data_IF_348421501043
#
_entry.id   IF_348421501043
#
_cell.length_a   1.000
_cell.length_b   1.000
_cell.length_c   1.000
_cell.angle_alpha   90.00
_cell.angle_beta   90.00
_cell.angle_gamma   90.00
#
_symmetry.space_group_name_H-M   'P 1'
#
loop_
_entity.id
_entity.type
_entity.pdbx_description
1 polymer ?
#
# COMPACT_ATOMS: atom_id res chain seq x y z
N UNK A 1 17.67 4.12 -38.19
CA UNK A 1 18.82 2.96 -38.13
C UNK A 1 17.55 1.57 -38.55
N UNK A 2 17.33 0.99 -39.56
CA UNK A 2 16.09 0.19 -40.27
C UNK A 2 16.99 -0.86 -40.32
N UNK A 3 16.83 -2.03 -40.15
CA UNK A 3 16.90 -3.10 -40.37
C UNK A 3 15.71 -4.12 -40.24
N UNK A 4 15.49 -4.87 -41.36
CA UNK A 4 14.68 -5.97 -41.87
C UNK A 4 15.15 -6.68 -42.86
N UNK A 5 14.99 -8.18 -42.23
CA UNK A 5 15.40 -9.17 -43.13
C UNK A 5 14.91 -10.59 -42.29
N UNK A 6 14.47 -11.06 -42.30
CA UNK A 6 13.87 -12.43 -43.60
C UNK A 6 12.97 -13.39 -43.05
N UNK A 7 11.73 -13.80 -43.31
CA UNK A 7 11.39 -15.30 -44.26
C UNK A 7 12.11 -16.34 -44.57
N UNK A 8 11.90 -17.47 -43.61
CA UNK A 8 11.61 -18.37 -44.90
C UNK A 8 10.50 -19.42 -44.33
N UNK A 9 9.57 -20.32 -44.97
CA UNK A 9 8.67 -21.29 -44.11
C UNK A 9 9.02 -22.40 -44.55
N UNK A 10 8.82 -23.16 -43.49
CA UNK A 10 9.35 -24.96 -43.40
C UNK A 10 7.57 -25.63 -43.48
N UNK A 11 7.33 -26.02 -43.86
CA UNK A 11 6.19 -26.98 -44.13
C UNK A 11 7.24 -28.58 -44.15
N UNK A 12 6.36 -29.67 -43.71
CA UNK A 12 6.13 -30.47 -44.00
C UNK A 12 5.75 -31.76 -43.11
N UNK A 13 4.64 -32.48 -43.29
CA UNK A 13 4.74 -34.00 -42.64
C UNK A 13 4.13 -34.01 -41.32
N UNK A 14 3.37 -35.01 -40.86
CA UNK A 14 2.10 -36.14 -41.42
C UNK A 14 2.85 -37.05 -40.69
N UNK A 15 2.27 -37.28 -39.57
CA UNK A 15 2.46 -38.76 -38.94
C UNK A 15 1.12 -38.61 -38.07
N UNK A 16 0.10 -39.64 -38.14
CA UNK A 16 -0.69 -39.33 -36.77
C UNK A 16 -0.29 -40.85 -36.25
N UNK A 17 -0.40 -40.74 -35.03
CA UNK A 17 -0.48 -42.24 -34.54
C UNK A 17 -1.66 -42.10 -33.88
N UNK A 18 -2.22 -43.58 -33.49
CA UNK A 18 -3.72 -44.43 -33.15
C UNK A 18 -4.35 -43.49 -32.37
N UNK A 19 -5.72 -43.65 -32.20
CA UNK A 19 -6.71 -43.55 -31.06
C UNK A 19 -6.69 -44.21 -29.81
N UNK A 20 -5.91 -44.03 -28.92
CA UNK A 20 -6.04 -44.85 -27.78
C UNK A 20 -7.33 -44.25 -26.93
N UNK A 21 -8.33 -45.62 -26.77
CA UNK A 21 -9.80 -45.32 -26.49
C UNK A 21 -9.59 -45.11 -24.90
N UNK A 22 -10.52 -43.94 -24.28
CA UNK A 22 -10.45 -43.92 -22.63
C UNK A 22 -11.08 -45.00 -22.20
N UNK A 23 -9.61 -46.19 -21.44
CA UNK A 23 -10.05 -47.00 -20.47
C UNK A 23 -10.78 -46.32 -19.50
N UNK A 24 -12.30 -46.93 -19.31
CA UNK A 24 -13.01 -45.88 -18.41
C UNK A 24 -12.52 -46.38 -16.73
N UNK A 25 -11.65 -45.21 -16.09
CA UNK A 25 -11.68 -45.22 -14.80
C UNK A 25 -12.98 -45.35 -14.01
N UNK A 26 -13.47 -45.89 -13.66
CA UNK A 26 -14.83 -46.04 -12.91
C UNK A 26 -14.86 -44.92 -11.96
N UNK A 27 -14.99 -43.98 -12.31
CA UNK A 27 -15.21 -42.54 -10.71
C UNK A 27 -16.37 -43.31 -10.30
N UNK A 28 -15.92 -44.10 -9.17
CA UNK A 28 -16.95 -44.07 -7.89
C UNK A 28 -16.62 -42.95 -7.32
N UNK A 29 -17.40 -41.71 -7.49
CA UNK A 29 -17.82 -40.69 -6.92
C UNK A 29 -18.22 -41.29 -5.65
N UNK A 30 -17.30 -41.10 -4.35
CA UNK A 30 -17.63 -41.46 -2.92
C UNK A 30 -19.63 -40.27 -3.03
N UNK A 31 -20.53 -40.85 -2.70
CA UNK A 31 -21.38 -40.09 -2.48
C UNK A 31 -21.14 -39.76 -0.84
N UNK A 32 -21.39 -37.94 -1.17
CA UNK A 32 -20.84 -37.51 -0.01
C UNK A 32 -22.27 -37.23 0.69
N UNK A 33 -22.84 -37.42 1.88
CA UNK A 33 -23.81 -37.37 2.69
C UNK A 33 -23.98 -35.97 2.55
N UNK A 34 -25.35 -35.51 2.53
CA UNK A 34 -25.86 -34.09 2.39
C UNK A 34 -25.82 -33.49 3.53
N UNK A 35 -25.58 -33.72 4.59
CA UNK A 35 -25.35 -33.37 5.77
C UNK A 35 -23.29 -32.72 5.91
N UNK A 36 -22.74 -33.60 5.42
CA UNK A 36 -20.92 -33.70 5.01
C UNK A 36 -20.39 -32.12 4.21
N UNK A 37 -21.77 -31.99 3.01
CA UNK A 37 -21.28 -31.01 2.21
C UNK A 37 -21.42 -29.42 2.86
N UNK A 38 -22.30 -29.37 3.56
CA UNK A 38 -23.02 -28.17 4.32
C UNK A 38 -21.58 -27.78 5.46
N UNK A 39 -21.17 -29.05 6.15
CA UNK A 39 -20.15 -28.90 7.14
C UNK A 39 -18.61 -28.39 6.50
N UNK A 40 -18.63 -28.93 4.96
CA UNK A 40 -17.21 -28.58 4.35
C UNK A 40 -17.03 -27.42 4.12
N UNK A 41 -18.36 -27.02 3.51
CA UNK A 41 -18.75 -25.63 2.93
C UNK A 41 -18.57 -24.22 4.19
N UNK A 42 -18.50 -24.50 4.84
CA UNK A 42 -18.69 -23.85 6.68
C UNK A 42 -17.51 -23.87 7.06
N UNK A 43 -16.62 -25.04 7.07
CA UNK A 43 -15.28 -25.00 7.40
C UNK A 43 -14.28 -24.22 6.39
N UNK A 44 -14.55 -24.19 4.94
CA UNK A 44 -13.98 -23.70 3.64
C UNK A 44 -14.33 -21.95 3.75
N UNK A 45 -16.02 -21.38 4.25
CA UNK A 45 -16.10 -20.17 4.36
C UNK A 45 -15.03 -19.55 5.71
N UNK A 46 -15.17 -20.57 7.16
CA UNK A 46 -14.39 -20.24 7.78
C UNK A 46 -12.66 -20.14 7.81
N UNK A 47 -12.30 -20.83 7.20
CA UNK A 47 -11.04 -21.26 6.72
C UNK A 47 -10.44 -19.52 5.60
N UNK A 48 -11.61 -19.27 4.74
CA UNK A 48 -11.27 -18.12 3.93
C UNK A 48 -11.48 -16.77 4.99
N UNK A 49 -12.12 -16.68 5.53
CA UNK A 49 -12.64 -15.46 6.59
C UNK A 49 -10.98 -15.55 7.52
N UNK A 50 -10.63 -16.62 7.90
CA UNK A 50 -9.38 -16.43 8.75
C UNK A 50 -8.24 -16.21 7.69
N UNK A 51 -7.89 -16.59 6.88
CA UNK A 51 -6.80 -16.53 6.13
C UNK A 51 -6.76 -14.98 5.74
N UNK A 52 -7.62 -14.15 5.70
CA UNK A 52 -7.81 -12.80 5.84
C UNK A 52 -7.77 -12.42 7.06
N UNK A 53 -6.58 -12.73 7.78
CA UNK A 53 -6.51 -12.38 9.20
C UNK A 53 -6.82 -10.63 9.89
N UNK A 54 -7.42 -10.59 11.05
CA UNK A 54 -7.80 -9.49 11.46
C UNK A 54 -6.94 -8.25 10.98
N UNK A 55 -6.80 -7.35 10.43
CA UNK A 55 -6.21 -6.32 10.15
C UNK A 55 -6.65 -5.28 11.59
N UNK A 56 -5.28 -5.15 12.33
CA UNK A 56 -5.17 -4.42 13.51
C UNK A 56 -5.98 -2.81 13.01
N UNK A 57 -7.01 -2.59 13.89
CA UNK A 57 -7.90 -1.66 13.82
C UNK A 57 -6.81 -0.17 13.49
N UNK A 58 -6.48 -0.20 14.77
CA UNK A 58 -5.05 0.84 14.36
C UNK A 58 -4.53 1.22 13.34
N UNK A 59 -4.21 -0.10 12.94
CA UNK A 59 -3.09 -0.03 11.25
C UNK A 59 -4.26 0.36 10.17
N UNK A 60 -5.70 -0.12 10.20
CA UNK A 60 -6.08 0.65 9.06
C UNK A 60 -6.17 1.90 9.06
N UNK A 61 -6.92 2.45 10.41
CA UNK A 61 -6.73 4.28 10.97
C UNK A 61 -5.38 4.73 10.47
N UNK A 62 -4.78 4.31 11.13
CA UNK A 62 -3.45 5.14 10.62
C UNK A 62 -2.88 5.21 8.81
N UNK A 63 -3.22 4.42 8.00
CA UNK A 63 -3.72 4.55 7.08
C UNK A 63 -4.33 5.30 6.41
N UNK A 64 -5.41 5.66 7.01
CA UNK A 64 -6.56 6.46 6.45
C UNK A 64 -6.52 7.58 7.05
N UNK A 65 -5.50 7.87 8.16
CA UNK A 65 -4.92 9.40 8.76
C UNK A 65 -4.12 9.80 7.39
N UNK A 66 -2.77 9.12 6.96
CA UNK A 66 -1.78 8.93 6.12
C UNK A 66 -2.04 9.41 4.98
N UNK A 67 -3.09 8.92 3.93
CA UNK A 67 -3.80 9.13 3.16
C UNK A 67 -4.86 10.76 2.93
N UNK A 68 -5.68 10.82 4.00
CA UNK A 68 -5.74 12.68 4.73
C UNK A 68 -5.25 13.45 4.76
N UNK A 69 -4.11 13.28 4.94
CA UNK A 69 -2.56 14.25 5.26
C UNK A 69 -1.90 14.18 3.71
N UNK A 70 -1.62 13.33 2.96
CA UNK A 70 -0.89 13.32 1.85
C UNK A 70 -1.51 13.93 0.37
N UNK A 71 -3.35 13.82 1.02
CA UNK A 71 -4.34 14.51 -0.01
C UNK A 71 -4.42 15.96 0.26
N UNK A 72 -4.17 16.82 1.47
CA UNK A 72 -3.84 17.76 1.81
C UNK A 72 -2.90 18.56 1.41
N UNK A 73 -1.56 17.50 1.60
CA UNK A 73 -0.26 18.32 1.20
C UNK A 73 -0.14 18.36 0.18
N UNK A 74 -0.44 16.97 -0.99
CA UNK A 74 -0.64 17.42 -2.60
C UNK A 74 -1.47 18.62 -2.85
N UNK A 75 -2.60 18.74 -2.09
CA UNK A 75 -3.25 20.15 -2.45
C UNK A 75 -3.17 21.02 -2.31
N UNK A 76 -2.26 21.59 -0.97
CA UNK A 76 -1.83 22.78 -0.18
C UNK A 76 -0.43 23.13 -0.71
N UNK A 77 0.21 22.06 -1.22
CA UNK A 77 1.89 22.29 -1.45
C UNK A 77 2.88 21.80 -2.88
N UNK A 78 1.30 20.80 -3.11
CA UNK A 78 2.02 20.51 -4.87
C UNK A 78 2.51 19.38 -4.62
N UNK A 79 2.63 18.03 -5.94
CA UNK A 79 3.45 17.06 -5.44
C UNK A 79 4.57 16.91 -4.85
N UNK A 80 5.45 15.46 -4.68
CA UNK A 80 6.66 15.53 -4.15
C UNK A 80 7.03 14.01 -5.26
N UNK A 81 8.12 14.13 -5.00
CA UNK A 81 9.07 12.99 -5.35
C UNK A 81 8.77 11.80 -4.56
N UNK A 82 9.35 11.90 -3.56
CA UNK A 82 9.12 11.02 -2.33
C UNK A 82 8.33 10.95 -1.41
N UNK A 83 7.41 10.05 -1.29
CA UNK A 83 6.63 10.04 0.13
C UNK A 83 7.09 8.82 1.11
N UNK A 84 7.69 10.02 1.77
CA UNK A 84 8.41 9.36 2.99
C UNK A 84 7.62 8.45 4.42
N UNK A 85 7.01 7.38 4.79
CA UNK A 85 6.12 6.87 5.31
C UNK A 85 6.72 6.38 7.11
N UNK A 86 6.30 7.11 8.07
CA UNK A 86 6.89 6.47 9.16
C UNK A 86 5.59 5.39 9.67
N UNK A 87 6.54 3.93 9.42
CA UNK A 87 5.49 2.53 9.07
C UNK A 87 6.25 1.90 10.79
N UNK A 88 5.26 0.61 10.67
CA UNK A 88 5.59 -0.36 11.66
C UNK A 88 5.48 -1.36 11.32
N UNK A 89 6.56 -2.84 11.32
CA UNK A 89 7.02 -3.78 10.89
C UNK A 89 5.70 -4.23 10.52
N UNK A 90 4.57 -4.77 10.90
CA UNK A 90 3.43 -5.29 10.89
C UNK A 90 2.47 -4.66 10.04
N UNK A 91 2.45 -3.22 9.68
CA UNK A 91 1.30 -2.42 9.53
C UNK A 91 1.22 -2.66 7.92
N UNK A 92 0.09 -3.13 7.52
CA UNK A 92 -0.67 -2.96 6.01
C UNK A 92 0.23 -2.21 5.08
N UNK A 93 1.16 -2.16 3.91
CA UNK A 93 1.40 -0.53 2.88
C UNK A 93 0.05 -0.74 2.28
N UNK A 94 -0.38 0.62 1.97
CA UNK A 94 -1.15 0.50 1.08
C UNK A 94 -0.80 2.00 0.15
N UNK A 95 -1.68 2.21 -0.78
CA UNK A 95 -1.59 3.23 -2.31
C UNK A 95 -1.79 4.20 -2.12
N UNK A 96 -1.28 5.16 -2.05
CA UNK A 96 -1.46 6.57 -2.35
C UNK A 96 -1.54 7.11 -3.61
N UNK A 97 -2.89 7.06 -3.74
CA UNK A 97 -3.25 7.85 -5.39
C UNK A 97 -3.05 9.33 -6.36
N UNK A 98 -2.12 8.95 -7.45
CA UNK A 98 -1.16 10.54 -7.75
C UNK A 98 0.05 9.96 -7.20
N UNK A 99 0.69 9.21 -6.18
CA UNK A 99 1.81 9.13 -5.64
C UNK A 99 3.03 8.72 -6.74
N UNK A 100 2.59 7.52 -7.41
CA UNK A 100 2.82 6.76 -8.59
C UNK A 100 2.95 7.65 -9.79
N UNK A 101 2.30 8.33 -10.51
CA UNK A 101 1.87 8.97 -11.64
C UNK A 101 2.68 9.79 -12.44
N UNK A 102 3.94 10.21 -11.51
CA UNK A 102 4.59 11.24 -12.33
C UNK A 102 6.20 11.00 -11.54
N UNK A 103 6.39 9.55 -11.33
CA UNK A 103 7.57 8.83 -11.02
C UNK A 103 8.19 9.34 -9.83
N UNK A 104 7.63 9.76 -8.88
CA UNK A 104 7.44 9.86 -7.27
C UNK A 104 6.92 8.01 -6.89
N UNK A 105 7.37 8.36 -5.83
CA UNK A 105 8.16 6.66 -5.12
C UNK A 105 7.42 6.65 -3.63
N UNK A 106 7.17 5.46 -2.79
CA UNK A 106 6.76 5.80 -1.69
C UNK A 106 7.80 5.04 -0.83
N UNK A 107 8.28 5.73 -0.13
CA UNK A 107 9.39 5.36 0.73
C UNK A 107 8.59 4.69 2.16
N UNK A 108 8.67 3.19 2.61
CA UNK A 108 7.99 3.08 4.21
C UNK A 108 9.74 2.87 4.97
N UNK A 109 9.19 3.80 6.00
CA UNK A 109 10.64 3.81 6.98
C UNK A 109 10.26 3.43 8.39
N UNK A 110 10.66 2.15 8.94
CA UNK A 110 10.84 1.63 9.85
C UNK A 110 11.96 2.88 10.79
N UNK A 111 11.01 3.13 11.97
CA UNK A 111 11.98 4.31 13.11
C UNK A 111 13.22 3.97 13.06
N UNK A 112 13.99 3.08 13.45
CA UNK A 112 15.49 2.96 12.88
C UNK A 112 16.14 3.38 11.64
N UNK A 113 15.48 2.88 10.68
CA UNK A 113 16.13 3.20 9.45
C UNK A 113 15.50 5.17 9.05
N UNK A 114 15.06 5.61 10.13
CA UNK A 114 15.00 7.10 10.08
C UNK A 114 15.73 7.85 9.85
N UNK A 115 17.00 7.64 10.42
CA UNK A 115 18.23 8.56 10.92
C UNK A 115 19.04 7.99 9.62
N UNK A 116 19.27 6.96 9.28
CA UNK A 116 20.28 6.96 7.62
C UNK A 116 19.64 7.33 6.58
N UNK A 117 17.91 7.76 6.21
CA UNK A 117 17.68 7.72 5.36
C UNK A 117 17.89 9.04 5.43
N UNK A 118 17.42 10.06 6.35
CA UNK A 118 18.17 11.35 6.22
C UNK A 118 19.23 11.93 6.59
N UNK A 119 20.06 11.18 7.42
CA UNK A 119 21.77 11.37 6.92
C UNK A 119 22.08 11.26 5.44
N UNK A 120 21.77 10.68 4.50
CA UNK A 120 22.12 10.25 3.47
C UNK A 120 21.12 11.11 2.08
N UNK A 121 20.04 11.78 2.61
CA UNK A 121 19.29 12.19 1.72
C UNK A 121 20.01 13.59 1.73
N UNK A 122 20.20 14.51 1.21
CA UNK A 122 20.19 16.15 1.24
C UNK A 122 18.85 16.66 1.61
N UNK A 123 18.85 18.15 2.19
CA UNK A 123 17.78 18.35 2.48
C UNK A 123 16.79 19.27 1.28
N UNK A 124 17.86 19.32 -0.26
CA UNK A 124 17.94 19.86 -1.46
C UNK A 124 16.90 18.31 -2.33
N UNK A 125 16.89 17.35 -1.67
CA UNK A 125 15.11 16.05 -2.24
C UNK A 125 14.10 16.84 -2.33
N UNK A 126 12.97 16.45 -3.01
CA UNK A 126 11.86 16.92 -3.20
C UNK A 126 11.55 15.69 -2.16
N UNK A 127 10.76 16.06 -0.87
CA UNK A 127 10.35 14.64 -0.45
C UNK A 127 9.00 15.29 1.17
N UNK A 128 8.24 14.80 0.90
CA UNK A 128 7.08 14.56 1.95
C UNK A 128 7.22 13.42 2.99
N UNK A 129 7.77 13.68 4.79
CA UNK A 129 7.75 13.03 5.13
C UNK A 129 6.62 12.87 6.41
N UNK A 130 5.85 12.12 6.57
CA UNK A 130 4.23 11.70 7.55
C UNK A 130 5.27 10.92 8.81
N UNK A 131 5.22 11.36 9.57
CA UNK A 131 5.91 10.69 11.14
C UNK A 131 4.85 9.74 11.47
N UNK A 132 4.70 9.77 13.03
CA UNK A 132 4.17 8.88 14.02
C UNK A 132 3.12 9.89 14.11
N UNK A 133 1.66 9.21 14.15
CA UNK A 133 0.27 9.73 14.70
C UNK A 133 0.22 9.72 15.77
N UNK A 134 -0.39 10.77 16.42
CA UNK A 134 -0.61 10.66 17.96
C UNK A 134 -2.34 10.77 17.89
N UNK A 135 -2.63 10.15 18.54
CA UNK A 135 -4.44 9.97 18.44
C UNK A 135 -4.78 10.43 19.82
N UNK A 136 -5.31 11.36 19.86
CA UNK A 136 -6.38 11.40 21.01
C UNK A 136 -7.35 10.38 21.92
N UNK A 137 -6.96 10.43 22.87
CA UNK A 137 -8.11 9.27 23.72
C UNK A 137 -9.59 8.73 23.49
N UNK A 138 -10.33 9.82 22.75
CA UNK A 138 -11.52 9.45 21.62
C UNK A 138 -11.40 8.95 20.78
N UNK A 139 -10.10 9.02 19.81
CA UNK A 139 -9.80 9.06 18.80
C UNK A 139 -10.57 9.26 17.53
N UNK A 140 -11.20 10.46 17.86
CA UNK A 140 -11.81 11.54 16.93
C UNK A 140 -10.93 12.11 16.42
N UNK A 141 -9.60 12.58 16.76
CA UNK A 141 -8.44 13.56 16.28
C UNK A 141 -7.13 12.67 16.72
N UNK A 142 -6.69 13.06 15.76
CA UNK A 142 -5.35 13.25 15.42
C UNK A 142 -4.23 14.06 15.05
N UNK A 143 -2.82 14.27 16.01
CA UNK A 143 -1.61 14.84 15.52
C UNK A 143 -0.98 14.58 14.59
N UNK A 144 -0.30 14.81 13.74
CA UNK A 144 0.75 14.28 13.14
C UNK A 144 1.60 15.24 12.47
N UNK A 145 2.97 15.08 12.26
CA UNK A 145 3.98 15.95 12.06
C UNK A 145 4.26 15.50 11.00
N UNK A 146 4.32 16.51 9.72
CA UNK A 146 5.16 16.19 8.06
C UNK A 146 6.41 17.42 8.36
N UNK A 147 7.09 16.75 7.47
CA UNK A 147 8.47 17.45 6.98
C UNK A 147 8.52 17.37 5.52
N UNK A 148 8.60 18.48 5.08
CA UNK A 148 8.87 18.76 3.21
C UNK A 148 10.33 19.39 3.21
N UNK A 149 10.79 18.42 2.35
CA UNK A 149 12.14 18.88 1.58
C UNK A 149 12.01 19.46 0.12
N UNK A 150 12.03 20.49 -0.49
CA UNK A 150 11.50 21.45 -1.81
C UNK A 150 13.06 21.05 -2.82
N UNK A 151 14.13 20.82 -2.37
CA UNK A 151 14.95 21.48 -2.99
C UNK A 151 16.02 22.34 -2.96
N UNK A 152 15.52 23.01 -1.77
CA UNK A 152 16.45 24.33 -1.57
C UNK A 152 17.08 24.11 0.02
N UNK A 153 15.54 23.98 0.91
CA UNK A 153 15.36 24.07 2.10
C UNK A 153 14.82 22.62 2.64
N UNK A 154 14.45 22.68 3.86
CA UNK A 154 12.82 21.73 4.41
C UNK A 154 12.09 22.66 5.62
N UNK A 155 11.09 22.30 5.97
CA UNK A 155 10.00 22.76 6.58
C UNK A 155 9.21 21.69 6.93
N UNK A 156 9.04 22.15 8.43
CA UNK A 156 7.95 21.16 9.44
C UNK A 156 6.56 21.96 9.49
N UNK A 157 5.70 20.80 9.67
CA UNK A 157 3.91 21.55 9.88
C UNK A 157 3.74 20.02 11.09
N UNK A 158 2.86 20.69 11.65
CA UNK A 158 1.76 19.80 12.56
C UNK A 158 0.83 20.02 12.55
N UNK A 159 0.06 19.21 11.76
CA UNK A 159 -1.58 18.83 11.36
C UNK A 159 -2.11 18.59 12.33
N UNK A 160 -3.64 18.82 12.53
CA UNK A 160 -4.49 18.38 13.00
C UNK A 160 -5.56 17.65 12.43
N UNK A 161 -5.88 16.57 12.00
CA UNK A 161 -6.89 15.75 11.74
C UNK A 161 -7.89 15.56 12.29
N UNK A 162 -9.00 15.32 11.60
CA UNK A 162 -10.59 15.05 12.75
C UNK A 162 -10.70 13.85 11.89
N UNK A 163 -11.78 13.07 12.56
CA UNK A 163 -12.68 12.58 12.05
C UNK A 163 -13.62 13.31 11.71
N UNK A 164 -14.71 13.02 10.56
CA UNK A 164 -15.56 14.21 10.24
C UNK A 164 -17.26 12.80 10.02
N UNK A 165 -17.98 13.24 9.56
CA UNK A 165 -19.03 12.41 9.90
C UNK A 165 -18.92 11.43 8.21
N UNK A 166 -19.66 10.34 9.06
CA UNK A 166 -19.14 9.12 7.63
C UNK A 166 -17.80 8.65 7.38
N UNK A 167 -16.78 8.60 8.89
CA UNK A 167 -15.70 8.01 8.93
C UNK A 167 -14.40 8.40 8.07
N UNK A 168 -14.76 9.64 7.48
CA UNK A 168 -13.69 10.42 6.63
C UNK A 168 -12.76 10.93 7.47
N UNK A 169 -11.20 10.91 7.17
CA UNK A 169 -10.04 11.56 7.68
C UNK A 169 -10.00 13.07 7.38
N UNK A 170 -9.93 14.36 7.64
CA UNK A 170 -9.39 15.64 6.88
C UNK A 170 -8.66 16.46 8.26
N UNK A 171 -7.99 16.79 7.08
CA UNK A 171 -7.03 18.00 7.84
C UNK A 171 -7.43 19.06 8.40
N UNK A 172 -7.96 19.70 9.54
CA UNK A 172 -8.38 20.38 9.85
C UNK A 172 -7.76 22.01 10.47
N UNK A 173 -6.52 21.94 10.72
CA UNK A 173 -6.20 22.32 11.41
C UNK A 173 -4.64 22.23 11.53
N UNK A 174 -3.37 23.32 11.23
CA UNK A 174 -2.25 23.30 10.35
C UNK A 174 -1.28 24.19 11.77
N UNK A 175 0.00 24.35 12.27
CA UNK A 175 0.78 24.47 12.59
C UNK A 175 2.14 24.55 12.07
N UNK A 176 2.99 26.04 11.63
CA UNK A 176 4.23 25.78 11.26
C UNK A 176 4.98 25.18 12.39
N UNK A 177 6.24 24.60 12.35
CA UNK A 177 7.05 23.91 13.63
C UNK A 177 8.30 25.02 13.11
N UNK A 178 8.50 26.22 14.09
CA UNK A 178 10.51 26.34 14.03
C UNK A 178 11.13 24.71 14.39
N UNK A 179 12.22 25.03 13.14
CA UNK A 179 13.20 24.65 13.46
C UNK A 179 13.40 23.06 14.50
N UNK A 180 12.72 22.03 15.07
CA UNK A 180 14.44 21.02 15.09
C UNK A 180 14.58 20.06 14.14
N UNK A 181 15.68 19.47 13.86
CA UNK A 181 16.02 18.13 12.85
C UNK A 181 15.39 17.05 13.69
N UNK A 182 14.91 15.76 12.82
CA UNK A 182 14.78 14.79 13.86
C UNK A 182 16.49 14.11 13.84
N UNK A 183 16.76 14.28 15.28
CA UNK A 183 17.96 13.45 15.01
C UNK A 183 18.19 11.71 15.30
#
# INVERSE_FOLDING_TARGET
MIFKTGNDPGGLAGCAPPACGPTGLSSSQPSIPPGFQLVFAFAVLLLSILACGPVNPLFQRNNEVRQAVFAYEQAQRGPVVDLVIHFRRDEPRVRFEGQNQNGGHTVWLYPAGGQEYFATRPPTASYLYIQEIEFSEDQQVATVKVYRGDGSSYQGWQLTVTRLTGDQWMVTDEIELEEEPVK
#
